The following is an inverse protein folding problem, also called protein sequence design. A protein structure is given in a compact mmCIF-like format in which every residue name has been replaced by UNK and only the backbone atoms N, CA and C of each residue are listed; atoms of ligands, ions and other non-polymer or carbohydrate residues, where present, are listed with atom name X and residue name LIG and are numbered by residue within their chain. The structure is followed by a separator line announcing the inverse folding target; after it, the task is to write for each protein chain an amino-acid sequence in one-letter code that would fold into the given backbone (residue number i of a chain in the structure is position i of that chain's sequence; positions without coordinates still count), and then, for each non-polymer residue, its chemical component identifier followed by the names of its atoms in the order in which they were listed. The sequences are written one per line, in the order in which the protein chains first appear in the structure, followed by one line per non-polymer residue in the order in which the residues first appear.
data_IF_450186566059
#
_entry.id   IF_450186566059
#
_cell.length_a   1.000
_cell.length_b   1.000
_cell.length_c   1.000
_cell.angle_alpha   90.00
_cell.angle_beta   90.00
_cell.angle_gamma   90.00
#
_symmetry.space_group_name_H-M   'P 1'
#
loop_
_entity.id
_entity.type
_entity.pdbx_description
1 polymer ?
#
# COMPACT_ATOMS: atom_id res chain seq x y z
N UNK A 1 23.11 3.36 -1.46
CA UNK A 1 23.63 4.50 -1.14
C UNK A 1 23.85 4.52 1.20
N UNK A 2 23.56 4.06 1.66
CA UNK A 2 23.84 3.58 3.31
C UNK A 2 25.03 3.28 2.96
N UNK A 3 25.38 2.21 2.78
CA UNK A 3 26.43 1.23 2.83
C UNK A 3 27.97 2.53 1.82
N UNK A 4 27.41 2.88 1.23
CA UNK A 4 28.96 3.83 0.24
C UNK A 4 28.84 5.05 1.24
N UNK A 5 27.90 5.77 1.63
CA UNK A 5 28.15 7.03 2.40
C UNK A 5 27.45 7.38 3.54
N UNK A 6 26.82 5.87 4.55
CA UNK A 6 26.69 6.10 5.66
C UNK A 6 25.47 6.70 5.52
N UNK A 7 24.53 5.66 6.52
CA UNK A 7 23.14 6.58 7.20
C UNK A 7 22.89 7.72 7.00
N UNK A 8 23.99 8.31 8.00
CA UNK A 8 23.88 10.25 8.13
C UNK A 8 24.03 11.41 6.92
N UNK A 9 24.49 10.83 5.76
CA UNK A 9 25.26 11.37 4.74
C UNK A 9 23.50 11.02 3.92
N UNK A 10 23.11 9.98 3.64
CA UNK A 10 21.71 9.50 3.17
C UNK A 10 20.49 9.95 3.48
N UNK A 11 20.24 10.40 5.42
CA UNK A 11 19.58 10.93 5.72
C UNK A 11 19.15 12.67 5.13
N UNK A 12 20.85 13.14 4.99
CA UNK A 12 20.80 15.02 4.52
C UNK A 12 20.49 14.75 3.32
N UNK A 13 21.20 13.72 2.33
CA UNK A 13 20.77 14.07 0.23
C UNK A 13 19.20 14.01 0.51
N UNK A 14 18.38 12.88 1.19
CA UNK A 14 16.99 13.10 1.25
C UNK A 14 16.40 14.01 1.60
N UNK A 15 16.94 15.07 2.64
CA UNK A 15 16.44 16.29 2.77
C UNK A 15 16.91 16.88 1.76
N UNK A 16 17.91 17.57 1.79
CA UNK A 16 18.48 18.60 0.87
C UNK A 16 17.71 17.56 -0.28
N UNK A 17 17.38 17.05 -0.99
CA UNK A 17 16.45 16.53 -2.62
C UNK A 17 15.29 17.65 -2.16
N UNK A 18 14.38 16.34 -0.84
CA UNK A 18 13.10 17.36 -0.61
C UNK A 18 12.87 18.55 -0.29
N UNK A 19 13.91 19.29 0.20
CA UNK A 19 13.79 20.92 0.27
C UNK A 19 13.67 21.55 -0.92
N UNK A 20 14.60 21.24 -1.91
CA UNK A 20 14.89 21.62 -3.26
C UNK A 20 13.68 21.44 -3.98
N UNK A 21 13.09 20.37 -3.61
CA UNK A 21 11.70 19.98 -4.32
C UNK A 21 10.53 20.41 -3.81
N UNK A 22 10.46 21.17 -2.67
CA UNK A 22 9.42 21.60 -2.03
C UNK A 22 9.82 23.47 -2.75
N UNK A 23 10.84 23.83 -2.17
CA UNK A 23 10.95 25.21 -3.19
C UNK A 23 10.65 25.55 -4.44
N UNK A 24 10.74 24.63 -5.27
CA UNK A 24 10.49 24.64 -6.82
C UNK A 24 9.08 24.66 -7.19
N UNK A 25 8.20 23.52 -6.17
CA UNK A 25 6.87 23.68 -6.39
C UNK A 25 6.30 25.32 -5.87
N UNK A 26 6.77 26.06 -4.48
CA UNK A 26 6.41 27.16 -4.39
C UNK A 26 6.18 27.99 -5.28
N UNK A 27 7.22 28.04 -6.17
CA UNK A 27 7.69 28.95 -7.05
C UNK A 27 6.67 28.03 -8.70
N UNK A 28 6.52 26.96 -8.85
CA UNK A 28 6.26 26.27 -9.98
C UNK A 28 3.90 26.52 -9.36
N UNK A 29 4.04 26.09 -8.40
CA UNK A 29 2.39 25.58 -8.32
C UNK A 29 1.69 27.35 -8.31
N UNK A 30 0.33 27.18 -9.67
CA UNK A 30 -0.18 28.40 -9.41
C UNK A 30 -1.06 28.61 -7.71
N UNK A 31 -1.52 29.73 -7.92
CA UNK A 31 -2.09 29.76 -6.68
C UNK A 31 -3.85 29.26 -7.63
N UNK A 32 -4.37 28.09 -6.79
CA UNK A 32 -5.55 27.81 -6.92
C UNK A 32 -6.35 28.36 -6.36
N UNK A 33 -7.71 28.69 -6.24
CA UNK A 33 -8.79 29.37 -5.41
C UNK A 33 -9.13 28.08 -4.36
N UNK A 34 -8.96 28.31 -3.15
CA UNK A 34 -9.48 27.31 -2.30
C UNK A 34 -11.01 27.14 -2.47
N UNK A 35 -11.25 26.42 -2.45
CA UNK A 35 -12.41 25.55 -2.86
C UNK A 35 -12.82 25.67 -1.55
N UNK A 36 -14.81 25.80 -1.89
CA UNK A 36 -15.57 25.78 -0.27
C UNK A 36 -14.85 24.70 0.95
N UNK A 37 -14.63 25.42 1.83
CA UNK A 37 -14.06 24.80 3.19
C UNK A 37 -14.86 24.07 3.85
N UNK A 38 -14.44 22.20 4.29
CA UNK A 38 -15.09 21.37 4.45
C UNK A 38 -15.60 21.79 5.51
N UNK A 39 -16.23 21.75 6.09
CA UNK A 39 -17.09 21.66 7.51
C UNK A 39 -17.30 20.51 7.65
N UNK A 40 -16.43 20.29 9.36
CA UNK A 40 -16.37 19.05 10.06
C UNK A 40 -17.49 18.61 10.25
N UNK A 41 -18.79 19.46 10.11
CA UNK A 41 -20.08 18.80 10.65
C UNK A 41 -20.43 17.58 9.68
N UNK A 42 -19.52 17.60 8.31
CA UNK A 42 -19.85 16.19 7.55
C UNK A 42 -18.82 15.25 7.82
N UNK A 43 -18.36 15.08 8.18
CA UNK A 43 -17.77 13.78 8.75
C UNK A 43 -18.36 12.98 9.30
N UNK A 44 -19.80 12.79 9.74
CA UNK A 44 -20.58 11.79 10.03
C UNK A 44 -21.59 11.15 9.03
N UNK A 45 -21.38 12.17 7.76
CA UNK A 45 -22.06 11.47 6.73
C UNK A 45 -21.30 10.57 5.67
N UNK A 46 -19.72 11.09 5.79
CA UNK A 46 -18.52 10.20 5.15
C UNK A 46 -18.89 9.05 5.87
N UNK A 47 -18.42 8.62 7.13
CA UNK A 47 -18.85 7.29 7.65
C UNK A 47 -20.08 6.51 7.55
N UNK A 48 -21.49 7.57 7.22
CA UNK A 48 -22.43 6.43 6.62
C UNK A 48 -21.98 6.18 5.20
N UNK A 49 -21.38 6.62 4.40
CA UNK A 49 -20.99 6.31 2.76
C UNK A 49 -21.44 4.78 3.23
N UNK A 50 -21.71 3.55 2.85
CA UNK A 50 -21.19 2.56 2.92
C UNK A 50 -19.95 1.99 2.31
N UNK A 51 -20.44 2.19 1.06
CA UNK A 51 -18.85 1.90 0.20
C UNK A 51 -17.31 2.77 0.85
N UNK A 52 -17.34 3.72 1.55
CA UNK A 52 -16.46 4.57 1.52
C UNK A 52 -15.94 3.73 3.49
N UNK A 53 -16.81 3.33 4.01
CA UNK A 53 -16.50 2.56 5.50
C UNK A 53 -15.85 1.47 4.83
N UNK A 54 -16.81 0.53 3.67
CA UNK A 54 -16.49 -0.37 3.38
C UNK A 54 -14.84 -0.61 3.13
N UNK A 55 -14.45 0.64 2.21
CA UNK A 55 -13.38 0.63 1.64
C UNK A 55 -12.18 0.91 3.05
N UNK A 56 -12.80 1.91 3.63
CA UNK A 56 -11.62 2.13 4.64
C UNK A 56 -11.30 0.52 5.47
N UNK A 57 -11.71 -0.21 5.83
CA UNK A 57 -11.78 -1.48 6.52
C UNK A 57 -11.44 -2.49 6.02
N UNK A 58 -11.29 -2.14 4.31
CA UNK A 58 -10.33 -3.23 3.81
C UNK A 58 -9.35 -2.84 3.28
N UNK A 59 -8.53 -1.69 3.75
CA UNK A 59 -7.72 -0.49 4.09
C UNK A 59 -7.29 -0.80 5.18
N UNK A 60 -6.73 -0.65 6.38
CA UNK A 60 -6.79 -0.99 7.78
C UNK A 60 -6.51 -2.63 7.25
N UNK A 61 -7.68 -3.36 7.33
CA UNK A 61 -7.05 -5.06 7.34
C UNK A 61 -5.70 -5.67 6.55
N UNK A 62 -5.79 -5.01 5.20
CA UNK A 62 -4.91 -5.06 3.84
C UNK A 62 -3.17 -4.41 4.57
N UNK A 63 -3.45 -3.40 4.80
CA UNK A 63 -2.37 -2.59 5.09
C UNK A 63 -1.78 -3.14 6.62
N UNK A 64 -2.52 -3.32 7.16
CA UNK A 64 -1.83 -4.18 8.85
C UNK A 64 -1.33 -5.58 8.17
N UNK A 65 -1.51 -6.11 7.05
CA UNK A 65 -1.18 -7.79 6.89
C UNK A 65 -0.03 -7.50 5.94
N UNK A 66 -0.51 -6.49 5.00
CA UNK A 66 0.92 -6.07 4.42
C UNK A 66 2.37 -5.49 5.36
N UNK A 67 2.00 -4.65 5.81
CA UNK A 67 3.21 -4.43 6.90
C UNK A 67 3.35 -5.16 8.20
N UNK A 68 2.79 -6.06 8.70
CA UNK A 68 3.65 -6.95 9.49
C UNK A 68 4.48 -8.19 8.71
N UNK A 69 4.48 -8.09 7.23
CA UNK A 69 5.31 -8.52 6.26
C UNK A 69 6.84 -7.85 6.53
N UNK A 70 6.34 -6.42 5.54
CA UNK A 70 6.97 -5.35 5.36
C UNK A 70 7.84 -4.80 5.61
N UNK A 71 7.54 -4.76 7.47
CA UNK A 71 8.22 -4.14 8.36
C UNK A 71 9.74 -5.00 8.94
N UNK A 72 9.40 -5.79 8.41
CA UNK A 72 10.55 -7.30 8.41
C UNK A 72 11.07 -8.06 7.40
N UNK A 73 11.04 -7.26 6.22
CA UNK A 73 11.46 -8.02 5.16
C UNK A 73 12.92 -7.98 5.24
N UNK A 74 14.06 -7.08 5.31
CA UNK A 74 15.34 -7.63 5.55
C UNK A 74 15.98 -8.43 6.57
N UNK A 75 14.94 -8.25 8.11
CA UNK A 75 15.72 -9.51 8.64
C UNK A 75 15.37 -10.89 8.61
N UNK A 76 14.19 -10.60 8.23
CA UNK A 76 13.30 -11.91 7.66
C UNK A 76 14.14 -12.80 5.94
N UNK A 77 14.65 -12.30 5.07
CA UNK A 77 15.34 -12.30 4.30
C UNK A 77 16.99 -12.80 4.69
N UNK A 78 17.17 -12.13 5.57
CA UNK A 78 19.20 -12.15 5.72
C UNK A 78 18.92 -13.42 7.06
N UNK A 79 17.87 -13.82 8.06
CA UNK A 79 17.79 -14.54 9.27
C UNK A 79 16.89 -16.43 8.33
N UNK A 80 16.01 -15.78 7.52
CA UNK A 80 15.60 -17.24 7.14
C UNK A 80 16.03 -17.37 5.66
N UNK A 81 16.01 -16.46 4.85
CA UNK A 81 16.58 -17.21 3.66
C UNK A 81 18.45 -17.09 3.58
N UNK A 82 18.93 -16.76 4.20
CA UNK A 82 20.03 -16.80 4.54
C UNK A 82 20.76 -15.73 3.40
N UNK A 83 20.17 -14.61 3.07
CA UNK A 83 20.97 -13.90 1.81
C UNK A 83 21.63 -12.41 2.42
N UNK A 84 22.84 -12.65 1.68
CA UNK A 84 23.99 -11.73 1.86
C UNK A 84 23.27 -9.94 2.00
N UNK A 85 23.89 -8.85 2.11
CA UNK A 85 22.75 -7.54 2.11
C UNK A 85 22.76 -7.08 0.94
N UNK A 86 24.29 -7.58 -0.42
CA UNK A 86 23.88 -6.96 -1.52
C UNK A 86 22.37 -7.68 -2.28
N UNK A 87 22.25 -8.84 -2.07
CA UNK A 87 21.25 -9.59 -2.78
C UNK A 87 19.99 -9.23 -2.54
N UNK A 88 19.83 -9.08 -1.00
CA UNK A 88 18.60 -8.14 -0.36
C UNK A 88 18.18 -6.67 -0.89
N UNK A 89 19.20 -5.96 -1.00
CA UNK A 89 19.31 -4.68 -1.62
C UNK A 89 18.97 -4.73 -3.03
N UNK A 90 19.30 -6.00 -3.79
CA UNK A 90 18.81 -6.18 -5.66
C UNK A 90 17.41 -6.43 -5.08
N UNK A 91 16.55 -7.72 -4.64
CA UNK A 91 15.28 -7.67 -4.18
C UNK A 91 14.42 -6.72 -4.24
N UNK A 92 15.07 -5.62 -3.14
CA UNK A 92 14.09 -4.58 -2.32
C UNK A 92 14.23 -3.30 -4.01
N UNK A 93 15.15 -3.42 -4.45
CA UNK A 93 14.92 -2.61 -5.80
C UNK A 93 14.43 -3.15 -6.42
N UNK A 94 13.77 -4.71 -6.83
CA UNK A 94 13.35 -4.78 -8.00
C UNK A 94 12.04 -5.02 -7.28
N UNK A 95 11.77 -4.77 -6.09
CA UNK A 95 10.15 -4.66 -5.65
C UNK A 95 9.86 -3.26 -5.73
N UNK A 96 10.78 -1.98 -5.87
CA UNK A 96 10.24 -0.62 -6.12
C UNK A 96 10.46 -0.22 -7.78
N UNK A 97 11.37 -1.04 -8.55
CA UNK A 97 10.94 -1.62 -10.09
C UNK A 97 9.54 -1.95 -10.47
N UNK A 98 8.97 -3.00 -10.03
CA UNK A 98 7.91 -3.72 -10.18
C UNK A 98 6.73 -2.86 -9.79
N UNK A 99 6.92 -2.08 -8.79
CA UNK A 99 5.94 -0.92 -8.26
C UNK A 99 5.94 0.17 -9.65
N UNK A 100 6.55 0.48 -9.64
CA UNK A 100 6.69 1.40 -10.89
C UNK A 100 5.79 0.53 -12.49
N UNK A 101 6.17 -0.33 -12.48
CA UNK A 101 5.25 -1.41 -13.44
C UNK A 101 3.74 -1.37 -13.08
N UNK A 102 3.73 -1.68 -12.15
CA UNK A 102 2.11 -1.63 -11.40
C UNK A 102 1.51 -0.19 -11.75
N UNK A 103 2.08 0.87 -11.73
CA UNK A 103 1.42 2.31 -11.82
C UNK A 103 1.47 1.80 -13.32
N UNK A 104 2.22 1.94 -14.15
CA UNK A 104 2.12 2.12 -15.45
C UNK A 104 0.92 1.04 -16.54
N UNK A 105 1.06 -0.19 -15.69
CA UNK A 105 0.06 -1.27 -16.11
C UNK A 105 -1.38 -0.59 -15.65
N UNK A 106 -1.72 -0.17 -14.36
CA UNK A 106 -3.47 0.59 -13.84
C UNK A 106 -3.40 1.90 -15.45
N UNK A 107 -2.70 2.76 -15.30
CA UNK A 107 -2.68 3.83 -15.96
C UNK A 107 -2.80 3.51 -17.70
N UNK A 108 -2.38 2.17 -18.41
CA UNK A 108 -2.51 1.88 -19.87
C UNK A 108 -3.52 0.93 -19.75
N UNK A 109 -4.21 0.03 -19.02
CA UNK A 109 -4.78 -0.84 -19.03
C UNK A 109 -6.63 -0.54 -18.43
N UNK A 110 -6.86 1.17 -19.17
CA UNK A 110 -8.32 1.55 -18.98
C UNK A 110 -9.02 0.82 -19.35
N UNK A 111 -9.06 -0.12 -20.05
CA UNK A 111 -10.62 -1.49 -20.07
C UNK A 111 -10.78 -1.82 -18.93
N UNK A 112 -9.68 -2.34 -18.29
CA UNK A 112 -9.61 -3.24 -17.00
C UNK A 112 -10.45 -2.65 -15.97
N UNK A 113 -12.00 -2.76 -15.34
CA UNK A 113 -12.44 -2.55 -14.46
C UNK A 113 -11.62 -2.08 -13.22
N UNK A 114 -11.71 -1.03 -12.26
CA UNK A 114 -10.93 -0.60 -11.02
C UNK A 114 -11.59 -1.78 -10.01
N UNK A 115 -12.55 -2.48 -9.96
CA UNK A 115 -13.14 -3.62 -8.86
C UNK A 115 -12.17 -4.70 -8.98
N UNK A 116 -11.57 -4.82 -10.54
CA UNK A 116 -10.51 -5.84 -10.95
C UNK A 116 -9.35 -5.53 -10.65
N UNK A 117 -8.46 -4.38 -11.07
CA UNK A 117 -7.85 -4.03 -10.00
C UNK A 117 -7.35 -4.06 -8.61
N UNK A 118 -8.10 -3.70 -8.11
CA UNK A 118 -8.20 -4.04 -6.40
C UNK A 118 -8.34 -5.41 -6.20
N UNK A 119 -8.67 -6.24 -6.38
CA UNK A 119 -9.11 -7.73 -6.37
C UNK A 119 -7.70 -8.35 -6.66
N UNK A 120 -7.11 -7.99 -7.86
CA UNK A 120 -5.71 -8.07 -8.18
C UNK A 120 -4.81 -7.88 -7.28
N UNK A 121 -4.74 -6.80 -6.46
CA UNK A 121 -4.02 -5.89 -5.97
C UNK A 121 -3.93 -7.13 -4.20
N UNK A 122 -5.51 -6.95 -3.75
CA UNK A 122 -5.71 -7.52 -2.34
C UNK A 122 -4.82 -9.29 -2.31
N UNK A 123 -5.34 -9.80 -3.87
CA UNK A 123 -4.59 -11.25 -3.72
C UNK A 123 -3.46 -11.26 -4.47
N UNK A 124 -2.48 -10.17 -4.70
CA UNK A 124 -1.56 -10.25 -4.92
C UNK A 124 -0.46 -10.20 -3.70
N UNK A 125 -0.88 -8.83 -2.95
CA UNK A 125 -0.88 -8.90 -1.42
C UNK A 125 -0.54 -10.26 -0.43
N UNK A 126 -1.22 -10.86 -0.69
CA UNK A 126 -1.83 -12.20 -0.04
C UNK A 126 -0.96 -12.88 -0.13
N UNK A 127 -0.89 -13.22 -1.56
CA UNK A 127 0.38 -14.23 -2.43
C UNK A 127 1.64 -14.38 -1.68
N UNK A 128 1.82 -13.09 -2.31
CA UNK A 128 3.46 -12.54 -1.60
C UNK A 128 3.20 -12.73 -0.34
N UNK A 129 2.86 -12.54 0.62
CA UNK A 129 2.88 -12.47 2.00
C UNK A 129 2.83 -14.48 2.20
N UNK A 130 1.93 -14.81 1.57
CA UNK A 130 2.18 -16.54 1.76
C UNK A 130 3.60 -17.36 1.16
N UNK A 131 3.41 -16.71 0.19
CA UNK A 131 4.90 -17.47 -0.11
C UNK A 131 6.13 -16.91 -0.11
N UNK A 132 6.14 -15.74 1.45
CA UNK A 132 7.53 -15.39 1.41
C UNK A 132 8.15 -16.22 1.95
N UNK A 133 7.77 -17.67 2.72
CA UNK A 133 8.61 -18.65 3.57
C UNK A 133 8.96 -19.40 2.44
N UNK A 134 7.90 -19.78 1.27
CA UNK A 134 8.79 -20.84 0.51
C UNK A 134 9.47 -20.24 -0.72
N UNK A 135 9.15 -18.93 -0.60
CA UNK A 135 10.66 -18.26 -1.81
C UNK A 135 11.97 -17.99 -0.77
N UNK A 136 12.06 -17.73 0.37
CA UNK A 136 13.23 -17.44 1.19
C UNK A 136 13.39 -19.11 0.98
N UNK A 137 12.98 -20.60 1.27
CA UNK A 137 13.49 -21.90 0.67
C UNK A 137 13.97 -21.93 -0.08
N UNK A 138 14.05 -21.42 -1.52
CA UNK A 138 14.00 -21.17 -2.59
C UNK A 138 15.20 -20.55 -3.11
N UNK A 139 16.14 -19.75 -2.39
CA UNK A 139 16.96 -18.71 -2.30
C UNK A 139 16.89 -18.05 -3.06
N UNK A 140 17.91 -16.59 -3.44
CA UNK A 140 17.49 -15.35 -3.98
C UNK A 140 16.66 -15.45 -5.21
N UNK A 141 17.12 -16.35 -6.18
CA UNK A 141 16.01 -16.18 -7.16
C UNK A 141 14.53 -16.16 -6.86
N UNK A 142 13.72 -17.13 -6.09
CA UNK A 142 12.37 -16.97 -5.72
C UNK A 142 12.13 -15.93 -4.69
N UNK A 143 13.28 -15.31 -3.87
CA UNK A 143 12.58 -14.48 -3.42
C UNK A 143 12.84 -12.86 -3.85
N UNK A 144 13.57 -12.86 -4.97
CA UNK A 144 13.40 -11.80 -5.96
C UNK A 144 12.03 -12.14 -6.87
N UNK A 145 11.93 -13.05 -7.19
CA UNK A 145 10.38 -12.87 -7.54
C UNK A 145 9.34 -12.57 -6.83
N UNK A 146 9.45 -13.03 -5.81
CA UNK A 146 8.18 -12.70 -4.53
C UNK A 146 7.99 -11.14 -4.24
N UNK A 147 9.60 -10.69 -4.63
CA UNK A 147 9.51 -9.21 -4.31
C UNK A 147 9.09 -8.39 -5.63
N UNK A 148 8.94 -8.88 -6.69
CA UNK A 148 7.95 -8.50 -7.46
C UNK A 148 6.61 -8.50 -7.52
N UNK A 149 6.54 -10.00 -7.57
CA UNK A 149 4.82 -9.95 -7.22
C UNK A 149 4.17 -8.89 -6.37
N UNK A 150 5.08 -8.75 -4.80
CA UNK A 150 4.92 -7.76 -4.09
C UNK A 150 4.81 -6.68 -4.16
N UNK A 151 5.71 -5.84 -5.16
CA UNK A 151 5.99 -4.82 -5.68
C UNK A 151 4.75 -4.06 -6.60
N UNK A 152 4.47 -5.07 -7.40
CA UNK A 152 3.34 -5.18 -8.23
C UNK A 152 1.76 -4.72 -7.47
N UNK A 153 1.68 -5.19 -6.69
CA UNK A 153 0.30 -6.16 -6.45
C UNK A 153 0.29 -4.53 -5.23
N UNK A 154 1.50 -4.58 -4.54
CA UNK A 154 1.58 -2.97 -3.96
C UNK A 154 0.90 -1.87 -4.09
N UNK A 155 1.29 -1.37 -5.15
CA UNK A 155 1.82 -0.29 -6.13
C UNK A 155 0.16 0.06 -6.96
N UNK A 156 -0.39 -1.48 -7.71
CA UNK A 156 -1.56 -1.24 -7.50
C UNK A 156 -2.90 -1.34 -6.56
N UNK A 157 -2.49 -1.78 -5.51
CA UNK A 157 -3.41 -1.65 -4.21
C UNK A 157 -3.34 0.35 -4.27
N UNK A 158 -2.16 0.50 -4.10
CA UNK A 158 -1.99 1.96 -3.52
C UNK A 158 -2.78 2.97 -4.94
N UNK A 159 -2.66 2.77 -6.21
CA UNK A 159 -3.43 3.74 -6.71
C UNK A 159 -5.01 2.99 -7.43
N UNK A 160 -5.64 2.18 -6.79
CA UNK A 160 -6.75 1.56 -7.48
C UNK A 160 -7.40 1.84 -5.86
N UNK A 161 -6.58 1.87 -4.74
CA UNK A 161 -7.49 2.87 -3.55
C UNK A 161 -7.23 4.19 -3.90
N UNK A 162 -6.37 4.85 -4.09
CA UNK A 162 -7.02 6.18 -4.09
C UNK A 162 -7.70 6.63 -5.15
N UNK A 163 -8.23 5.96 -6.23
CA UNK A 163 -8.96 5.98 -7.54
C UNK A 163 -10.75 5.96 -6.51
N UNK A 164 -10.57 4.45 -5.43
CA UNK A 164 -11.71 4.25 -5.17
C UNK A 164 -11.72 5.00 -4.33
N UNK A 165 -11.31 6.01 -3.29
CA UNK A 165 -11.59 6.76 -2.57
C UNK A 165 -12.54 7.83 -3.23
N UNK A 166 -11.93 8.58 -4.36
CA UNK A 166 -12.22 9.59 -5.19
C UNK A 166 -13.78 9.32 -5.98
N UNK A 167 -13.79 7.90 -6.39
CA UNK A 167 -15.27 7.83 -6.81
C UNK A 167 -16.50 7.72 -5.68
N UNK A 168 -16.05 7.06 -4.46
CA UNK A 168 -16.36 6.86 -3.35
C UNK A 168 -17.35 8.02 -2.38
N UNK A 169 -16.25 8.66 -2.94
CA UNK A 169 -16.65 10.20 -2.11
C UNK A 169 -17.81 11.23 -2.88
N UNK A 170 -18.67 11.61 -1.60
CA UNK A 170 -19.96 12.19 -1.98
C UNK A 170 -19.28 13.55 -2.94
N UNK A 171 -20.25 14.41 -3.58
CA UNK A 171 -19.83 15.79 -4.15
C UNK A 171 -18.99 16.42 -3.46
N UNK A 172 -17.85 17.04 -3.00
CA UNK A 172 -17.32 17.97 -2.55
C UNK A 172 -16.65 17.78 -1.58
N UNK A 173 -16.36 16.24 -1.21
CA UNK A 173 -15.94 15.92 0.11
C UNK A 173 -14.69 14.69 -0.10
N UNK A 174 -14.26 15.27 -1.87
CA UNK A 174 -12.78 13.77 -1.84
C UNK A 174 -11.89 14.57 -0.83
N UNK A 175 -11.43 15.61 -0.86
CA UNK A 175 -10.29 16.10 -0.16
C UNK A 175 -10.25 15.66 1.36
N UNK A 176 -11.25 15.72 1.65
CA UNK A 176 -11.55 15.21 3.60
C UNK A 176 -11.57 13.56 3.57
N UNK A 177 -12.36 12.65 2.66
CA UNK A 177 -12.73 11.23 2.30
C UNK A 177 -10.85 10.89 2.01
N UNK A 178 -9.67 11.34 1.49
CA UNK A 178 -8.47 11.43 0.94
C UNK A 178 -7.64 11.76 2.16
N UNK A 179 -7.87 12.51 3.15
CA UNK A 179 -7.33 12.74 4.52
C UNK A 179 -7.48 11.71 5.08
N UNK A 180 -8.56 11.10 5.54
CA UNK A 180 -9.31 9.58 6.36
C UNK A 180 -8.42 8.70 5.77
N UNK A 181 -8.72 8.74 4.47
CA UNK A 181 -7.97 7.56 4.05
C UNK A 181 -6.46 7.06 4.42
N UNK A 182 -5.54 8.18 3.94
CA UNK A 182 -4.15 8.61 4.05
C UNK A 182 -3.75 8.28 5.96
N UNK A 183 -4.89 8.80 7.23
CA UNK A 183 -4.98 8.07 8.16
C UNK A 183 -5.07 7.40 8.55
N UNK A 184 -5.98 6.64 8.05
CA UNK A 184 -6.41 4.99 8.38
C UNK A 184 -5.13 3.94 7.76
N UNK A 185 -4.54 4.34 6.54
CA UNK A 185 -3.61 3.99 5.84
C UNK A 185 -2.44 3.66 7.22
N UNK A 186 -1.57 5.04 7.31
CA UNK A 186 -0.74 5.24 8.70
C UNK A 186 -1.49 4.07 9.78
N UNK A 187 -2.82 4.49 10.06
CA UNK A 187 -2.45 3.36 11.09
C UNK A 187 -2.53 1.81 11.03
N UNK A 188 -2.92 1.61 9.60
CA UNK A 188 -2.14 0.23 9.52
C UNK A 188 -1.28 -0.19 9.58
N UNK A 189 -0.56 0.99 8.97
CA UNK A 189 1.13 0.80 8.95
C UNK A 189 1.80 0.51 10.64
N UNK A 190 1.33 0.91 11.16
CA UNK A 190 1.49 1.07 12.32
C UNK A 190 0.98 0.05 13.24
N UNK A 191 0.08 -0.54 12.97
CA UNK A 191 -0.53 -1.67 13.88
C UNK A 191 -0.09 -2.66 13.02
N UNK A 192 0.19 -2.44 11.87
CA UNK A 192 1.21 -4.31 11.22
C UNK A 192 2.42 -4.08 11.32
N UNK A 193 3.06 -3.45 11.75
CA UNK A 193 4.66 -3.09 12.32
C UNK A 193 4.83 -4.04 13.41
N UNK A 194 4.23 -3.07 14.72
CA UNK A 194 3.59 -3.83 16.17
C UNK A 194 3.50 -4.94 15.82
N UNK A 195 2.29 -5.54 15.15
CA UNK A 195 2.18 -7.11 14.76
C UNK A 195 3.04 -7.97 14.33
N UNK A 196 3.74 -7.38 13.63
CA UNK A 196 4.93 -7.89 12.97
C UNK A 196 6.01 -8.53 14.13
N UNK A 197 6.26 -7.21 14.79
CA UNK A 197 7.25 -7.05 16.28
C UNK A 197 6.38 -8.13 17.16
N UNK A 198 5.47 -8.36 17.51
CA UNK A 198 4.99 -9.51 18.25
C UNK A 198 4.64 -10.88 18.14
N UNK A 199 4.58 -10.98 16.31
CA UNK A 199 4.76 -12.40 15.79
C UNK A 199 6.79 -12.64 15.74
N UNK A 200 7.20 -12.05 15.36
CA UNK A 200 8.75 -11.97 15.57
C UNK A 200 9.69 -11.93 16.90
N UNK A 201 8.85 -11.69 17.38
CA UNK A 201 9.63 -11.64 19.41
C UNK A 201 8.88 -12.68 20.13
N UNK A 202 7.80 -13.79 20.06
CA UNK A 202 7.25 -14.68 20.64
C UNK A 202 6.98 -15.67 19.82
N UNK A 203 6.68 -15.34 18.50
CA UNK A 203 6.64 -17.14 17.69
C UNK A 203 7.71 -17.11 16.49
N UNK A 204 8.50 -15.73 16.52
CA UNK A 204 9.60 -16.11 15.52
C UNK A 204 9.63 -15.74 13.94
N UNK A 205 10.73 -15.21 13.65
CA UNK A 205 10.55 -14.41 12.65
C UNK A 205 9.84 -14.90 10.86
N UNK A 206 10.37 -16.39 11.10
CA UNK A 206 9.61 -17.25 10.01
C UNK A 206 7.91 -17.28 9.80
N UNK A 207 7.31 -16.50 10.47
CA UNK A 207 6.00 -16.36 10.79
C UNK A 207 5.48 -15.50 10.47
N UNK A 208 6.02 -14.58 9.97
CA UNK A 208 5.62 -13.12 9.91
C UNK A 208 5.01 -13.23 8.61
N UNK A 209 5.35 -13.82 7.51
CA UNK A 209 4.46 -13.96 6.22
C UNK A 209 3.22 -14.87 6.43
N UNK A 210 3.59 -15.36 7.04
CA UNK A 210 1.78 -16.66 7.58
C UNK A 210 0.84 -15.85 8.09
N UNK A 211 1.51 -14.73 9.19
CA UNK A 211 0.09 -14.25 9.89
C UNK A 211 -0.34 -13.30 8.94
N UNK A 212 0.62 -12.42 8.73
CA UNK A 212 0.28 -11.28 7.34
C UNK A 212 -0.53 -11.89 6.15
N UNK A 213 0.13 -12.77 5.87
CA UNK A 213 -1.12 -13.73 4.69
C UNK A 213 -2.67 -13.91 5.46
N UNK A 214 -2.79 -14.48 5.96
CA UNK A 214 -3.74 -15.03 7.02
C UNK A 214 -4.75 -13.99 6.75
N UNK A 215 -3.96 -12.69 7.61
CA UNK A 215 -4.84 -11.45 7.54
C UNK A 215 -5.33 -10.54 6.59
N UNK A 216 -4.24 -10.95 5.40
CA UNK A 216 -4.63 -10.18 4.07
C UNK A 216 -5.71 -11.04 3.19
N UNK A 217 -5.75 -12.35 3.15
CA UNK A 217 -6.79 -13.21 3.36
C UNK A 217 -7.83 -12.94 3.77
N UNK A 218 -8.42 -12.63 5.10
CA UNK A 218 -9.25 -11.85 5.77
C UNK A 218 -10.01 -10.18 4.59
N UNK A 219 -8.65 -9.78 4.46
CA UNK A 219 -8.99 -8.44 4.04
C UNK A 219 -9.87 -8.70 2.34
N UNK A 220 -8.85 -9.84 1.70
CA UNK A 220 -9.03 -10.21 0.35
C UNK A 220 -10.69 -10.91 0.37
N UNK A 221 -11.35 -11.52 1.17
CA UNK A 221 -12.79 -12.03 1.39
C UNK A 221 -13.83 -11.12 1.78
N UNK A 222 -13.09 -10.65 2.84
CA UNK A 222 -14.06 -9.22 2.77
C UNK A 222 -14.08 -7.97 1.94
N UNK A 223 -12.97 -8.26 1.22
CA UNK A 223 -13.20 -7.13 -0.36
C UNK A 223 -14.11 -7.56 -1.49
N UNK A 224 -14.01 -9.04 -1.52
CA UNK A 224 -14.88 -9.60 -2.80
C UNK A 224 -15.92 -9.47 -2.40
N UNK A 225 -16.40 -9.67 -0.98
CA UNK A 225 -18.15 -10.01 -0.84
C UNK A 225 -18.70 -9.18 -0.47
N UNK A 226 -17.55 -7.81 -0.36
CA UNK A 226 -18.77 -6.35 0.42
C UNK A 226 -17.99 -5.54 -0.36
N UNK A 227 -16.88 -4.82 -0.79
CA UNK A 227 -16.23 -3.88 -1.05
C UNK A 227 -16.82 -3.49 -2.44
N UNK A 228 -16.40 -4.88 -3.39
CA UNK A 228 -16.60 -4.46 -4.92
C UNK A 228 -17.85 -4.24 -5.22
N UNK A 229 -18.84 -5.48 -4.49
CA UNK A 229 -20.12 -4.97 -4.83
C UNK A 229 -20.95 -3.53 -4.09
N UNK A 230 -20.47 -3.39 -2.98
CA UNK A 230 -21.04 -1.63 -3.19
C UNK A 230 -20.39 -0.77 -4.07
N UNK A 231 -18.73 -0.95 -4.11
CA UNK A 231 -18.47 0.27 -5.33
C UNK A 231 -18.87 -0.33 -6.91
N UNK A 232 -19.31 -1.25 -7.17
CA UNK A 232 -20.32 -1.43 -8.75
C UNK A 232 -21.08 -0.09 -8.84
N UNK A 233 -22.11 -0.34 -7.15
CA UNK A 233 -23.47 0.45 -7.45
C UNK A 233 -23.15 2.11 -7.42
N UNK A 234 -21.68 2.20 -6.68
CA UNK A 234 -21.56 3.75 -7.47
C UNK A 234 -22.05 4.27 -8.47
N UNK A 235 -22.72 4.61 -8.78
CA UNK A 235 -22.66 5.35 -10.12
C UNK A 235 -22.10 6.17 -10.33
N UNK A 236 -21.45 6.88 -11.49
CA UNK A 236 -20.92 7.63 -12.12
C UNK A 236 -21.39 8.94 -11.81
N UNK A 237 -21.08 9.82 -11.14
CA UNK A 237 -21.88 11.55 -11.83
C UNK A 237 -21.79 11.71 -12.94
N UNK A 238 -22.79 11.54 -13.80
CA UNK A 238 -22.96 12.15 -15.34
C UNK A 238 -22.04 13.36 -15.27
N UNK A 239 -20.99 13.21 -15.98
CA UNK A 239 -20.28 14.41 -16.60
C UNK A 239 -21.28 15.38 -17.61
N UNK A 240 -22.04 15.95 -16.99
CA UNK A 240 -22.96 16.86 -17.94
C UNK A 240 -22.30 18.06 -18.45
#
# INVERSE_FOLDING_TARGET
LGLAIGWRATFLTVGIVSFAIVACLTFVFPKLDAGKPFTLGKLPSLLRTRSLLSMYLVTIIVITAYFTGYGYIEPFFQQVAGLPDDAITFALVLFGAAGLVGSLLFARLGHVTLATFIRFACAGIAAALLLMAIAAAGGEVSSCLVCVLWGLAASLFNVSFNAAVIKCAPEGASSVAMSMYSGLYNLGIGTGTWLGGVVTANVGIGLIGYVGGVLALVGLAYCCLRFVGLLRQVRHPSIG
#
